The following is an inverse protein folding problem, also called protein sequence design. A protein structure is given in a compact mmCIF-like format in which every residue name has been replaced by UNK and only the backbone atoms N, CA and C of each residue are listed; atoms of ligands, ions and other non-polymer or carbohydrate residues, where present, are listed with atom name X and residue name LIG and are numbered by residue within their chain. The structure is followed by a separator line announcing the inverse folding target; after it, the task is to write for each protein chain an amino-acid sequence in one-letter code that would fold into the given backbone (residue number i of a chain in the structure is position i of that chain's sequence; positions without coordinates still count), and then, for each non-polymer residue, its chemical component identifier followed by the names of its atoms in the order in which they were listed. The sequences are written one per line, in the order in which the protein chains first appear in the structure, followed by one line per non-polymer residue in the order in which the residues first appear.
data_IF_656853705639
#
_entry.id   IF_656853705639
#
_cell.length_a   1.000
_cell.length_b   1.000
_cell.length_c   1.000
_cell.angle_alpha   90.00
_cell.angle_beta   90.00
_cell.angle_gamma   90.00
#
_symmetry.space_group_name_H-M   'P 1'
#
loop_
_entity.id
_entity.type
_entity.pdbx_description
1 polymer ?
#
# COMPACT_ATOMS: atom_id res chain seq x y z
N UNK A 1 -52.66 -20.20 -10.08
CA UNK A 1 -52.10 -19.67 -9.04
C UNK A 1 -50.53 -19.72 -8.92
N UNK A 2 -49.71 -21.09 -9.48
CA UNK A 2 -48.56 -21.18 -9.19
C UNK A 2 -47.69 -20.22 -10.31
N UNK A 3 -48.00 -19.19 -11.25
CA UNK A 3 -47.60 -18.22 -12.26
C UNK A 3 -47.14 -17.15 -10.74
N UNK A 4 -48.14 -16.80 -9.75
CA UNK A 4 -48.26 -16.11 -8.68
C UNK A 4 -47.32 -16.51 -7.44
N UNK A 5 -47.26 -17.59 -7.49
CA UNK A 5 -45.86 -17.80 -6.72
C UNK A 5 -44.38 -17.06 -7.03
N UNK A 6 -44.32 -18.16 -8.28
CA UNK A 6 -42.90 -17.68 -9.18
C UNK A 6 -42.58 -16.16 -8.83
N UNK A 7 -43.63 -15.51 -8.88
CA UNK A 7 -43.34 -14.15 -9.26
C UNK A 7 -43.06 -13.68 -7.92
N UNK A 8 -43.81 -13.96 -7.13
CA UNK A 8 -43.39 -13.78 -5.64
C UNK A 8 -41.47 -14.54 -5.34
N UNK A 9 -41.60 -15.39 -5.53
CA UNK A 9 -40.40 -16.02 -5.11
C UNK A 9 -39.00 -15.28 -5.86
N UNK A 10 -39.30 -14.65 -6.96
CA UNK A 10 -38.27 -14.46 -8.06
C UNK A 10 -38.48 -12.67 -7.44
N UNK A 11 -39.47 -12.38 -7.18
CA UNK A 11 -39.23 -10.76 -6.49
C UNK A 11 -38.31 -10.73 -5.51
N UNK A 12 -38.23 -11.55 -4.89
CA UNK A 12 -38.04 -11.49 -3.18
C UNK A 12 -36.75 -12.10 -3.37
N UNK A 13 -36.47 -12.85 -4.56
CA UNK A 13 -34.64 -13.67 -4.79
C UNK A 13 -34.04 -11.96 -5.33
N UNK A 14 -34.44 -10.91 -6.15
CA UNK A 14 -34.10 -9.86 -6.71
C UNK A 14 -34.05 -9.11 -5.96
N UNK A 15 -34.87 -8.73 -5.02
CA UNK A 15 -34.78 -7.51 -3.61
C UNK A 15 -33.63 -8.15 -2.89
N UNK A 16 -33.31 -9.44 -2.48
CA UNK A 16 -31.98 -10.03 -1.46
C UNK A 16 -31.01 -10.27 -2.13
N UNK A 17 -30.86 -10.54 -3.78
CA UNK A 17 -29.41 -9.85 -4.41
C UNK A 17 -29.40 -8.56 -4.47
N UNK A 18 -30.16 -7.83 -4.74
CA UNK A 18 -29.89 -5.89 -4.87
C UNK A 18 -29.40 -5.45 -3.35
N UNK A 19 -30.02 -6.69 -2.58
CA UNK A 19 -29.95 -5.53 -0.83
C UNK A 19 -28.34 -6.27 -0.69
N UNK A 20 -27.76 -7.49 -0.86
CA UNK A 20 -26.29 -7.67 -0.70
C UNK A 20 -25.57 -7.24 -1.68
N UNK A 21 -25.89 -7.06 -2.78
CA UNK A 21 -25.28 -6.23 -3.56
C UNK A 21 -24.88 -4.74 -3.02
N UNK A 22 -25.95 -4.05 -2.56
CA UNK A 22 -25.73 -2.77 -1.92
C UNK A 22 -25.14 -2.49 -0.89
N UNK A 23 -25.40 -3.58 -0.26
CA UNK A 23 -24.74 -4.17 1.46
C UNK A 23 -23.03 -4.15 1.45
N UNK A 24 -22.76 -4.99 0.24
CA UNK A 24 -21.40 -4.96 -0.05
C UNK A 24 -20.14 -4.00 -0.01
N UNK A 25 -20.42 -2.93 -0.84
CA UNK A 25 -19.19 -2.08 -0.63
C UNK A 25 -19.29 -1.04 0.66
N UNK A 26 -20.91 -0.64 1.14
CA UNK A 26 -20.72 0.26 2.64
C UNK A 26 -20.11 -0.85 3.18
N UNK A 27 -19.94 -2.12 3.76
CA UNK A 27 -19.11 -2.83 4.55
C UNK A 27 -17.66 -2.46 4.28
N UNK A 28 -17.53 -2.99 2.92
CA UNK A 28 -15.44 -2.86 2.50
C UNK A 28 -15.27 -1.53 3.33
N UNK A 29 -15.74 -0.42 3.08
CA UNK A 29 -15.80 1.16 3.45
C UNK A 29 -15.16 1.09 4.41
N UNK A 30 -16.41 0.38 5.72
CA UNK A 30 -16.52 0.16 7.09
C UNK A 30 -15.35 -0.58 7.60
N UNK A 31 -14.86 -1.70 7.09
CA UNK A 31 -13.65 -2.52 7.41
C UNK A 31 -12.85 -1.62 6.96
N UNK A 32 -12.35 -0.94 6.10
CA UNK A 32 -11.25 -0.28 5.74
C UNK A 32 -10.83 0.85 6.19
N UNK A 33 -12.09 1.59 6.68
CA UNK A 33 -11.56 3.11 7.63
C UNK A 33 -11.70 2.76 9.33
N UNK A 34 -12.23 1.19 9.91
CA UNK A 34 -12.28 1.02 11.46
C UNK A 34 -10.79 0.29 11.73
N UNK A 35 -10.06 0.61 10.91
CA UNK A 35 -8.58 -0.59 11.40
C UNK A 35 -7.75 0.56 10.95
N UNK A 36 -6.36 0.02 11.33
CA UNK A 36 -5.22 0.28 10.64
C UNK A 36 -4.20 -0.75 9.94
N UNK A 37 -4.06 -0.42 8.56
CA UNK A 37 -3.78 -1.67 8.28
C UNK A 37 -2.17 -1.40 7.94
N UNK A 38 -1.30 -2.67 8.47
CA UNK A 38 0.18 -3.02 8.44
C UNK A 38 0.59 -3.92 7.28
N UNK A 39 2.00 -3.03 7.00
CA UNK A 39 2.37 -4.36 5.69
C UNK A 39 4.07 -4.01 6.06
N UNK A 40 4.19 -5.13 5.38
CA UNK A 40 5.51 -5.69 6.21
C UNK A 40 6.59 -6.07 4.69
N UNK A 41 7.01 -5.87 3.96
CA UNK A 41 8.29 -6.19 2.83
C UNK A 41 9.61 -6.79 3.17
N UNK A 42 9.93 -7.71 3.19
CA UNK A 42 11.71 -8.14 2.85
C UNK A 42 11.96 -8.53 1.53
N UNK A 43 13.13 -7.32 0.74
CA UNK A 43 13.43 -7.76 -0.55
C UNK A 43 15.06 -7.38 -0.18
N UNK A 44 15.87 -8.73 -0.73
CA UNK A 44 17.03 -9.21 -0.51
C UNK A 44 17.51 -8.62 -2.10
N UNK A 45 18.62 -8.00 -2.41
CA UNK A 45 19.52 -7.35 -3.70
C UNK A 45 19.97 -8.10 -3.66
N UNK A 46 20.43 -8.82 -4.32
CA UNK A 46 21.62 -9.88 -5.28
C UNK A 46 22.38 -8.82 -5.81
N UNK A 47 23.78 -8.28 -5.85
CA UNK A 47 24.49 -7.81 -6.55
C UNK A 47 24.46 -7.76 -8.29
N UNK A 48 24.27 -9.03 -8.54
CA UNK A 48 24.04 -10.09 -9.57
C UNK A 48 22.80 -9.47 -10.20
N UNK A 49 21.92 -8.94 -9.78
CA UNK A 49 20.47 -8.74 -9.73
C UNK A 49 20.28 -7.29 -10.71
N UNK A 50 21.38 -6.14 -10.33
CA UNK A 50 21.89 -5.00 -10.68
C UNK A 50 22.56 -4.14 -11.21
N UNK A 51 23.46 -5.02 -12.34
CA UNK A 51 25.55 -4.57 -12.52
C UNK A 51 25.35 -3.82 -12.80
N UNK A 52 24.48 -2.84 -13.59
CA UNK A 52 24.47 -1.76 -13.77
C UNK A 52 24.53 -0.13 -12.79
N UNK A 53 23.63 -0.37 -12.02
CA UNK A 53 22.78 0.56 -11.24
C UNK A 53 24.22 0.93 -9.79
N UNK A 54 24.44 1.92 -9.66
CA UNK A 54 24.79 2.33 -9.04
C UNK A 54 24.65 3.14 -7.45
N UNK A 55 23.84 1.77 -7.05
CA UNK A 55 23.16 1.34 -5.41
C UNK A 55 23.77 1.46 -4.51
N UNK A 56 25.41 1.77 -4.43
CA UNK A 56 25.95 1.27 -3.51
C UNK A 56 26.15 -0.27 -2.99
N UNK A 57 26.13 -0.47 -1.34
CA UNK A 57 26.57 -1.86 -0.62
C UNK A 57 25.03 -2.38 -0.57
N UNK A 58 24.07 -1.51 -0.94
CA UNK A 58 22.79 -2.16 -0.72
C UNK A 58 22.07 -3.82 -0.70
N UNK A 59 22.30 -4.42 0.14
CA UNK A 59 22.03 -6.00 -0.04
C UNK A 59 20.60 -5.98 0.90
N UNK A 60 19.87 -5.54 1.19
CA UNK A 60 18.81 -5.38 2.01
C UNK A 60 17.89 -4.79 2.12
N UNK A 61 16.51 -4.60 1.99
CA UNK A 61 15.55 -3.23 2.35
C UNK A 61 14.77 -4.34 3.08
N UNK A 62 14.41 -3.20 3.96
CA UNK A 62 13.28 -3.79 5.11
C UNK A 62 12.52 -2.80 5.41
N UNK A 63 11.21 -3.04 4.91
CA UNK A 63 9.81 -1.99 5.10
C UNK A 63 8.88 -1.99 5.15
N UNK A 64 8.18 -1.27 6.39
CA UNK A 64 6.89 -1.44 7.73
C UNK A 64 6.34 -0.59 7.08
N UNK A 65 5.00 -0.31 6.47
CA UNK A 65 4.09 1.00 6.16
C UNK A 65 3.00 0.82 6.79
N UNK A 66 2.36 1.39 7.58
CA UNK A 66 1.22 1.58 8.81
C UNK A 66 0.15 2.66 7.93
N UNK A 67 -1.21 1.85 6.93
CA UNK A 67 -1.60 2.90 6.60
C UNK A 67 -3.24 3.02 6.84
N UNK A 68 -4.01 4.12 7.30
CA UNK A 68 -5.20 4.38 7.67
C UNK A 68 -6.15 5.10 6.37
N UNK A 69 -7.08 4.06 6.01
CA UNK A 69 -8.68 4.55 5.40
C UNK A 69 -8.99 5.46 6.04
N UNK A 70 -9.83 6.99 5.64
CA UNK A 70 -10.27 7.85 6.19
C UNK A 70 -11.88 7.83 5.64
N UNK A 71 -12.56 7.91 6.19
CA UNK A 71 -14.18 8.11 6.00
C UNK A 71 -13.66 9.56 5.04
N UNK A 72 -14.76 9.69 3.79
CA UNK A 72 -14.50 10.47 2.62
C UNK A 72 -13.70 10.43 1.57
N UNK A 73 -12.47 9.03 1.62
CA UNK A 73 -11.60 8.40 0.38
C UNK A 73 -10.36 9.62 0.71
N UNK A 74 -9.99 9.76 1.78
CA UNK A 74 -8.56 9.92 2.09
C UNK A 74 -7.57 8.88 2.86
N UNK A 75 -6.40 8.87 2.40
CA UNK A 75 -6.12 8.17 2.91
C UNK A 75 -4.48 8.27 3.69
N UNK A 76 -3.80 7.96 4.82
CA UNK A 76 -2.10 8.59 5.16
C UNK A 76 -1.47 7.36 5.49
N UNK A 77 -0.59 7.08 4.74
CA UNK A 77 0.23 6.46 4.80
C UNK A 77 1.92 6.48 5.55
N UNK A 78 2.15 5.92 7.02
CA UNK A 78 3.60 6.31 7.48
C UNK A 78 4.45 4.99 6.87
N UNK A 79 5.64 5.20 5.75
CA UNK A 79 6.34 3.56 5.78
C UNK A 79 7.88 4.65 6.50
N UNK A 80 8.39 3.35 7.16
CA UNK A 80 9.73 3.17 7.52
C UNK A 80 10.14 2.09 6.76
N UNK A 81 11.83 2.74 6.24
CA UNK A 81 12.53 1.59 5.45
C UNK A 81 13.55 1.60 6.70
N UNK A 82 14.69 0.24 6.70
CA UNK A 82 15.99 -0.25 6.92
C UNK A 82 16.53 -0.56 5.46
N UNK A 83 17.54 0.33 5.17
CA UNK A 83 18.93 0.08 4.21
C UNK A 83 19.72 -0.78 4.93
N UNK A 84 20.61 -2.08 4.57
CA UNK A 84 21.09 -2.60 4.61
C UNK A 84 22.60 -2.67 3.84
N UNK A 85 23.61 -2.22 4.51
CA UNK A 85 24.83 -2.08 3.75
C UNK A 85 25.51 -3.74 3.53
N UNK A 86 26.78 -3.51 3.57
CA UNK A 86 27.32 -4.70 3.74
C UNK A 86 28.20 -5.34 5.15
N UNK A 87 27.79 -4.08 6.18
CA UNK A 87 27.98 -4.46 7.31
C UNK A 87 26.10 -4.97 8.20
N UNK A 88 25.79 -5.79 8.31
CA UNK A 88 24.13 -6.41 8.83
C UNK A 88 23.93 -5.36 10.04
N UNK A 89 24.87 -5.11 10.91
CA UNK A 89 24.40 -4.28 12.15
C UNK A 89 24.40 -2.77 11.95
N UNK A 90 24.66 -2.37 10.71
CA UNK A 90 24.29 -0.78 10.56
C UNK A 90 23.16 -0.41 9.37
N UNK A 91 22.32 0.42 9.69
CA UNK A 91 21.24 0.84 8.70
C UNK A 91 21.43 2.26 8.61
N UNK A 92 20.48 2.43 7.62
CA UNK A 92 19.92 3.58 7.34
C UNK A 92 18.44 3.43 7.33
N UNK A 93 17.69 4.42 8.52
CA UNK A 93 16.48 3.94 8.00
C UNK A 93 15.96 5.72 7.73
N UNK A 94 15.09 5.38 6.78
CA UNK A 94 14.58 6.36 6.07
C UNK A 94 12.74 6.44 6.26
N UNK A 95 12.42 7.41 7.19
CA UNK A 95 10.76 7.57 6.97
C UNK A 95 9.99 8.56 5.64
N UNK A 96 8.93 8.13 5.38
CA UNK A 96 8.24 8.57 4.26
C UNK A 96 6.78 8.78 4.73
N UNK A 97 6.26 9.74 4.76
CA UNK A 97 4.85 10.11 5.17
C UNK A 97 4.23 10.09 4.06
N UNK A 98 3.02 9.86 3.26
CA UNK A 98 1.96 9.77 2.03
C UNK A 98 0.95 10.28 2.42
N UNK A 99 0.21 11.08 1.88
CA UNK A 99 -1.65 11.51 1.61
C UNK A 99 -1.85 11.40 -0.11
N UNK A 100 -3.12 10.55 -0.06
CA UNK A 100 -3.27 10.88 -1.08
C UNK A 100 -5.08 10.33 -0.88
N UNK A 101 -6.23 9.64 -2.06
CA UNK A 101 -7.27 9.57 -2.19
C UNK A 101 -7.34 7.95 -2.30
N UNK A 102 -8.35 7.20 -1.85
CA UNK A 102 -8.76 6.27 -2.29
C UNK A 102 -10.13 5.66 -2.71
N UNK A 103 -10.48 4.77 -3.84
CA UNK A 103 -11.40 4.19 -3.65
C UNK A 103 -11.70 2.80 -4.38
N UNK A 104 -13.04 1.89 -3.98
CA UNK A 104 -13.38 1.10 -4.53
C UNK A 104 -14.01 0.72 -5.60
N UNK A 105 -13.26 -0.06 -6.76
CA UNK A 105 -13.63 -0.32 -8.19
C UNK A 105 -13.54 -2.08 -8.25
N UNK A 106 -14.87 -2.65 -8.39
CA UNK A 106 -14.99 -3.82 -9.06
C UNK A 106 -13.85 -4.94 -7.90
N UNK A 107 -14.74 -5.03 -6.38
CA UNK A 107 -13.82 -5.24 -5.21
C UNK A 107 -12.02 -5.06 -5.16
N UNK A 108 -11.49 -4.14 -6.18
CA UNK A 108 -10.14 -3.81 -6.23
C UNK A 108 -9.84 -2.13 -5.06
N UNK A 109 -9.25 -1.97 -4.08
CA UNK A 109 -9.07 -0.71 -3.70
C UNK A 109 -8.09 -0.07 -4.98
N UNK A 110 -8.44 0.99 -5.44
CA UNK A 110 -7.29 2.13 -6.01
C UNK A 110 -6.93 2.96 -5.18
N UNK A 111 -5.33 3.00 -4.81
CA UNK A 111 -5.10 4.22 -4.43
C UNK A 111 -3.96 5.25 -5.16
N UNK A 112 -4.27 6.57 -5.12
CA UNK A 112 -3.83 7.69 -5.97
C UNK A 112 -3.31 8.67 -4.94
N UNK A 113 -1.72 8.78 -4.91
CA UNK A 113 -1.25 9.38 -3.92
C UNK A 113 -1.07 10.52 -4.18
N UNK A 114 -1.10 11.75 -3.45
CA UNK A 114 -1.22 13.04 -3.50
C UNK A 114 0.42 13.68 -3.34
N UNK A 115 0.64 13.61 -2.10
CA UNK A 115 1.31 14.26 -1.41
C UNK A 115 2.41 13.19 -0.90
N UNK A 116 3.80 13.64 -0.62
CA UNK A 116 4.64 12.70 -0.12
C UNK A 116 5.61 13.81 0.58
N UNK A 117 5.58 13.06 2.21
CA UNK A 117 6.62 14.25 2.85
C UNK A 117 7.90 12.85 3.57
N UNK A 118 9.14 14.05 3.15
CA UNK A 118 10.10 13.22 3.56
C UNK A 118 10.06 13.90 5.03
N UNK A 119 10.13 12.53 6.06
CA UNK A 119 10.00 13.34 7.65
C UNK A 119 10.93 13.05 8.76
N UNK A 120 11.95 11.83 8.39
CA UNK A 120 13.63 11.69 8.58
C UNK A 120 14.21 10.24 7.80
N UNK A 121 15.59 11.20 7.78
CA UNK A 121 16.30 9.89 7.17
C UNK A 121 17.81 9.92 8.50
N UNK A 122 17.61 8.90 9.37
CA UNK A 122 18.68 8.65 10.31
C UNK A 122 19.66 7.60 9.12
N UNK A 123 20.83 8.40 8.66
CA UNK A 123 21.87 8.09 8.36
C UNK A 123 23.22 6.93 8.74
N UNK A 124 23.79 6.49 8.09
CA UNK A 124 24.68 5.35 8.64
C UNK A 124 26.04 6.33 7.49
N UNK A 125 26.66 5.64 7.80
CA UNK A 125 28.35 6.33 7.10
C UNK A 125 28.90 5.59 5.54
N UNK A 126 27.45 4.42 5.16
CA UNK A 126 28.04 3.60 4.09
C UNK A 126 27.35 4.03 2.87
N UNK A 127 26.51 5.02 2.46
CA UNK A 127 25.86 5.20 1.77
C UNK A 127 26.39 6.89 1.31
N UNK A 128 26.48 7.13 0.67
CA UNK A 128 26.77 8.40 0.04
C UNK A 128 25.03 9.32 0.02
N UNK A 129 25.47 10.47 -0.19
CA UNK A 129 24.21 11.81 -0.34
C UNK A 129 23.30 11.24 -1.81
N UNK A 130 23.71 10.95 -2.95
CA UNK A 130 23.87 10.61 -4.59
C UNK A 130 22.95 9.49 -4.53
N UNK A 131 23.88 8.10 -3.58
CA UNK A 131 22.86 7.02 -3.54
C UNK A 131 21.13 6.76 -2.63
N UNK A 132 21.43 7.41 -1.76
CA UNK A 132 20.19 7.82 -0.61
C UNK A 132 19.47 8.52 -1.48
N UNK A 133 19.39 9.44 -2.56
CA UNK A 133 18.95 10.19 -3.44
C UNK A 133 17.94 9.56 -4.16
N UNK A 134 18.89 8.13 -5.15
CA UNK A 134 17.88 7.18 -6.16
C UNK A 134 17.90 6.58 -5.56
N UNK A 135 17.86 6.09 -4.45
CA UNK A 135 17.12 4.65 -3.43
C UNK A 135 15.83 5.58 -3.21
N UNK A 136 15.53 6.83 -2.60
CA UNK A 136 14.61 7.75 -2.14
C UNK A 136 13.28 7.74 -3.27
N UNK A 137 13.95 7.86 -4.93
CA UNK A 137 13.23 8.40 -5.74
C UNK A 137 12.45 7.24 -6.38
N UNK A 138 12.88 5.83 -6.16
CA UNK A 138 13.13 4.49 -6.70
C UNK A 138 11.84 4.35 -6.07
N UNK A 139 11.86 4.55 -4.23
CA UNK A 139 11.24 4.04 -3.53
C UNK A 139 9.89 5.19 -3.43
N UNK A 140 9.81 6.03 -4.15
CA UNK A 140 8.72 6.92 -4.28
C UNK A 140 7.96 6.90 -5.38
N UNK A 141 8.58 6.35 -6.57
CA UNK A 141 8.20 5.79 -7.85
C UNK A 141 7.46 4.15 -7.28
N UNK A 142 7.69 3.64 -7.25
CA UNK A 142 7.21 2.25 -6.30
C UNK A 142 5.85 2.36 -5.71
N UNK A 143 6.21 3.38 -4.51
CA UNK A 143 4.80 3.55 -3.71
C UNK A 143 4.00 4.27 -4.75
N UNK A 144 4.34 5.09 -5.99
CA UNK A 144 2.79 5.57 -6.43
C UNK A 144 2.40 4.66 -7.38
N UNK A 145 2.93 3.49 -7.86
CA UNK A 145 2.40 2.58 -8.99
C UNK A 145 1.49 1.53 -8.03
N UNK A 146 1.27 1.26 -6.54
CA UNK A 146 0.90 0.27 -5.96
C UNK A 146 -0.92 -0.46 -5.57
N UNK A 147 -0.95 -1.06 -6.51
CA UNK A 147 -2.56 -2.06 -6.40
C UNK A 147 -2.33 -2.87 -5.35
N UNK A 148 -3.28 -2.62 -4.90
CA UNK A 148 -3.73 -3.45 -3.68
C UNK A 148 -4.75 -4.23 -4.54
N UNK A 149 -4.91 -5.34 -4.80
CA UNK A 149 -6.15 -6.50 -4.74
C UNK A 149 -6.75 -7.09 -3.44
N UNK A 150 -7.72 -6.81 -3.13
CA UNK A 150 -8.56 -7.44 -1.45
C UNK A 150 -9.00 -8.60 -2.17
N UNK A 151 -8.69 -9.52 -1.56
CA UNK A 151 -9.26 -11.36 -1.63
C UNK A 151 -10.27 -11.82 -0.12
#
# INVERSE_FOLDING_TARGET
MKMKYAAILLALSTALSAWLYWGSDLKLEQVLTAKEWQSNMVGIIAARDYPDTDIGPLSRLEMSANVKYLPGGEYIRESSMRLFGDDPETHTLIKISEMGTWTISDNYLLISPREFKDTATAQSDEFTHEQLAMIKQFLKWKLSKAVVSTS
#
